data_IF_200509249317
#
_entry.id   IF_200509249317
#
_cell.length_a   1.000
_cell.length_b   1.000
_cell.length_c   1.000
_cell.angle_alpha   90.00
_cell.angle_beta   90.00
_cell.angle_gamma   90.00
#
_symmetry.space_group_name_H-M   'P 1'
#
loop_
_entity.id
_entity.type
_entity.pdbx_description
1 polymer ?
#
# COMPACT_ATOMS: atom_id res chain seq x y z
N UNK A 1 -43.02 -25.34 -9.73
CA UNK A 1 -43.35 -24.49 -10.16
C UNK A 1 -42.58 -23.19 -9.53
N UNK A 2 -42.83 -23.20 -8.31
CA UNK A 2 -42.34 -21.55 -7.62
C UNK A 2 -41.05 -21.63 -7.63
N UNK A 3 -40.18 -22.44 -7.82
CA UNK A 3 -38.71 -22.35 -8.02
C UNK A 3 -38.39 -22.08 -9.85
N UNK A 4 -39.38 -22.28 -10.61
CA UNK A 4 -38.97 -21.43 -11.97
C UNK A 4 -39.85 -20.28 -11.97
N UNK A 5 -40.67 -19.76 -11.74
CA UNK A 5 -41.18 -18.40 -11.46
C UNK A 5 -40.42 -17.78 -10.55
N UNK A 6 -39.55 -17.92 -9.16
CA UNK A 6 -38.33 -17.47 -8.87
C UNK A 6 -37.33 -17.15 -9.75
N UNK A 7 -36.66 -18.44 -10.72
CA UNK A 7 -35.81 -18.37 -11.43
C UNK A 7 -36.22 -17.47 -12.49
N UNK A 8 -36.74 -17.20 -12.92
CA UNK A 8 -37.12 -16.36 -14.07
C UNK A 8 -37.60 -14.66 -13.61
N UNK A 9 -37.79 -14.62 -12.23
CA UNK A 9 -37.45 -13.06 -11.17
C UNK A 9 -36.24 -12.82 -11.30
N UNK A 10 -35.51 -13.56 -10.59
CA UNK A 10 -33.66 -13.63 -10.17
C UNK A 10 -32.99 -14.09 -10.83
N UNK A 11 -32.75 -14.88 -11.67
CA UNK A 11 -31.72 -15.46 -12.62
C UNK A 11 -30.84 -14.17 -13.32
N UNK A 12 -31.37 -13.60 -13.93
CA UNK A 12 -30.72 -12.65 -15.06
C UNK A 12 -30.18 -11.36 -14.15
N UNK A 13 -30.58 -11.11 -13.07
CA UNK A 13 -29.81 -10.41 -11.83
C UNK A 13 -29.03 -10.82 -11.31
N UNK A 14 -29.12 -12.19 -10.88
CA UNK A 14 -27.54 -12.82 -10.29
C UNK A 14 -26.60 -13.35 -11.06
N UNK A 15 -27.07 -13.13 -12.18
CA UNK A 15 -25.62 -13.33 -13.40
C UNK A 15 -25.17 -12.19 -13.62
N UNK A 16 -26.03 -11.09 -13.90
CA UNK A 16 -25.41 -9.82 -13.78
C UNK A 16 -24.40 -9.48 -12.62
N UNK A 17 -25.18 -9.87 -11.51
CA UNK A 17 -24.37 -9.22 -10.46
C UNK A 17 -23.08 -10.11 -9.99
N UNK A 18 -22.75 -11.81 -10.63
CA UNK A 18 -21.87 -12.57 -10.66
C UNK A 18 -20.81 -11.79 -11.74
N UNK A 19 -21.26 -11.82 -13.18
CA UNK A 19 -20.26 -10.92 -13.80
C UNK A 19 -19.53 -9.65 -13.43
N UNK A 20 -20.58 -8.60 -13.17
CA UNK A 20 -20.01 -7.31 -12.55
C UNK A 20 -19.28 -7.30 -11.81
N UNK A 21 -19.27 -8.21 -10.62
CA UNK A 21 -18.24 -8.49 -8.98
C UNK A 21 -17.54 -8.75 -9.63
N UNK A 22 -17.40 -10.13 -10.63
CA UNK A 22 -15.67 -10.53 -11.22
C UNK A 22 -15.20 -9.71 -11.80
N UNK A 23 -15.73 -8.80 -12.81
CA UNK A 23 -14.94 -8.02 -13.34
C UNK A 23 -14.58 -6.76 -12.49
N UNK A 24 -15.26 -6.56 -11.09
CA UNK A 24 -14.31 -5.38 -10.65
C UNK A 24 -13.29 -6.13 -9.43
N UNK A 25 -13.33 -7.25 -9.25
CA UNK A 25 -12.26 -7.94 -8.42
C UNK A 25 -11.00 -8.41 -9.95
N UNK A 26 -11.29 -8.72 -10.90
CA UNK A 26 -11.06 -9.20 -12.01
C UNK A 26 -9.57 -7.74 -12.46
N UNK A 27 -9.96 -6.62 -12.89
CA UNK A 27 -9.76 -5.31 -12.54
C UNK A 27 -8.22 -5.29 -11.91
N UNK A 28 -8.32 -5.71 -10.60
CA UNK A 28 -7.04 -5.69 -9.87
C UNK A 28 -6.04 -7.04 -10.22
N UNK A 29 -6.52 -7.60 -11.10
CA UNK A 29 -5.20 -8.53 -11.44
C UNK A 29 -4.07 -7.43 -12.96
N UNK A 30 -4.18 -6.53 -13.19
CA UNK A 30 -3.79 -5.43 -13.67
C UNK A 30 -2.70 -4.42 -12.47
N UNK A 31 -2.78 -5.06 -11.51
CA UNK A 31 -1.74 -4.09 -10.40
C UNK A 31 -0.45 -4.98 -10.32
N UNK A 32 0.82 -4.06 -10.33
CA UNK A 32 1.92 -4.25 -9.79
C UNK A 32 2.38 -5.40 -8.39
N UNK A 33 1.38 -5.06 -7.58
CA UNK A 33 1.64 -5.63 -6.06
C UNK A 33 0.73 -7.29 -6.61
N UNK A 34 2.08 -8.03 -6.23
CA UNK A 34 1.23 -9.57 -6.05
C UNK A 34 0.38 -10.10 -5.67
N UNK A 35 0.44 -9.52 -3.88
CA UNK A 35 -0.47 -10.32 -3.22
C UNK A 35 -2.15 -9.89 -3.70
N UNK A 36 -2.59 -8.64 -4.55
CA UNK A 36 -3.44 -7.74 -4.74
C UNK A 36 -3.91 -8.85 -6.15
N UNK A 37 -3.04 -8.97 -6.86
CA UNK A 37 -2.83 -9.76 -8.50
C UNK A 37 -3.78 -11.13 -7.64
N UNK A 38 -2.86 -11.75 -6.97
CA UNK A 38 -3.45 -13.38 -6.36
C UNK A 38 -4.96 -13.28 -5.51
N UNK A 39 -5.36 -12.11 -5.45
CA UNK A 39 -6.05 -12.13 -4.63
C UNK A 39 -7.54 -11.87 -5.43
N UNK A 40 -7.42 -11.11 -6.89
CA UNK A 40 -8.36 -10.45 -7.91
C UNK A 40 -8.72 -11.92 -8.63
N UNK A 41 -7.50 -12.74 -8.96
CA UNK A 41 -7.49 -13.78 -10.05
C UNK A 41 -8.63 -14.88 -9.07
N UNK A 42 -8.25 -15.18 -7.87
CA UNK A 42 -9.05 -16.58 -6.41
C UNK A 42 -10.27 -16.05 -6.68
N UNK A 43 -10.50 -14.41 -6.01
CA UNK A 43 -11.64 -13.93 -5.63
C UNK A 43 -12.83 -13.71 -7.10
N UNK A 44 -12.22 -13.68 -7.98
CA UNK A 44 -12.82 -13.60 -9.30
C UNK A 44 -13.23 -14.78 -9.92
N UNK A 45 -12.68 -15.75 -9.48
CA UNK A 45 -13.18 -17.36 -10.01
C UNK A 45 -14.03 -17.73 -8.91
N UNK A 46 -13.80 -17.70 -7.55
CA UNK A 46 -14.80 -18.07 -6.78
C UNK A 46 -15.97 -17.38 -6.71
N UNK A 47 -16.40 -16.05 -6.81
CA UNK A 47 -17.52 -15.52 -7.64
C UNK A 47 -18.19 -16.43 -8.77
N UNK A 48 -17.04 -16.29 -9.50
CA UNK A 48 -18.06 -17.46 -10.78
C UNK A 48 -18.54 -19.00 -10.30
N UNK A 49 -17.78 -19.33 -9.31
CA UNK A 49 -18.03 -20.55 -9.04
C UNK A 49 -19.01 -20.40 -8.13
N UNK A 50 -19.52 -19.38 -7.31
CA UNK A 50 -20.72 -19.30 -6.30
C UNK A 50 -21.32 -18.92 -7.18
N UNK A 51 -22.01 -18.18 -8.32
CA UNK A 51 -22.78 -17.91 -9.00
C UNK A 51 -23.30 -18.95 -10.30
N UNK A 52 -22.36 -19.78 -10.47
CA UNK A 52 -22.66 -21.01 -10.98
C UNK A 52 -23.47 -21.64 -10.05
N UNK A 53 -22.80 -22.30 -9.05
CA UNK A 53 -23.87 -22.91 -7.89
C UNK A 53 -25.40 -22.20 -7.59
N UNK A 54 -25.12 -20.87 -7.26
CA UNK A 54 -26.60 -20.06 -7.07
C UNK A 54 -27.62 -20.07 -8.41
N UNK A 55 -26.82 -20.63 -9.63
CA UNK A 55 -28.05 -20.77 -10.59
C UNK A 55 -28.24 -22.05 -10.52
N UNK A 56 -27.14 -22.65 -10.52
CA UNK A 56 -27.47 -24.45 -10.94
C UNK A 56 -27.66 -25.24 -10.08
N UNK A 57 -27.07 -24.97 -8.99
CA UNK A 57 -27.03 -26.18 -7.55
C UNK A 57 -27.81 -25.82 -6.44
N UNK A 58 -28.16 -24.55 -6.14
CA UNK A 58 -29.00 -24.09 -5.23
C UNK A 58 -30.87 -24.50 -5.74
N UNK A 59 -31.14 -24.11 -6.83
CA UNK A 59 -32.45 -24.83 -7.47
C UNK A 59 -32.27 -26.35 -7.46
N UNK A 60 -31.33 -26.94 -7.96
CA UNK A 60 -31.33 -28.34 -8.01
C UNK A 60 -31.90 -29.07 -6.68
N UNK A 61 -31.45 -28.04 -5.68
CA UNK A 61 -31.45 -28.91 -4.40
C UNK A 61 -32.52 -28.29 -4.00
N UNK A 62 -33.40 -26.88 -3.93
CA UNK A 62 -34.53 -26.57 -3.63
C UNK A 62 -35.35 -27.26 -4.44
N UNK A 63 -35.82 -27.77 -5.17
CA UNK A 63 -36.65 -28.99 -5.76
C UNK A 63 -36.48 -30.49 -5.46
N UNK A 64 -35.70 -30.95 -4.72
CA UNK A 64 -35.80 -31.77 -3.74
C UNK A 64 -35.66 -31.69 -2.38
N UNK A 65 -36.14 -30.83 -2.04
CA UNK A 65 -36.66 -30.50 -0.44
C UNK A 65 -37.66 -29.99 -0.43
N UNK A 66 -38.62 -30.66 0.64
CA UNK A 66 -39.58 -30.49 0.56
C UNK A 66 -40.17 -29.02 1.36
N UNK A 67 -40.31 -27.97 1.05
CA UNK A 67 -40.83 -26.69 1.59
C UNK A 67 -42.04 -26.82 2.30
N UNK A 68 -41.90 -26.52 3.48
CA UNK A 68 -43.38 -25.94 4.21
C UNK A 68 -44.25 -24.91 2.65
N UNK A 69 -45.42 -25.34 3.06
CA UNK A 69 -46.09 -24.95 2.03
C UNK A 69 -46.93 -23.48 2.42
N UNK A 70 -46.89 -23.54 3.60
CA UNK A 70 -48.09 -21.52 4.20
C UNK A 70 -46.66 -21.26 4.22
N UNK A 71 -46.79 -19.88 3.55
CA UNK A 71 -45.15 -18.51 4.04
C UNK A 71 -46.28 -18.48 5.50
N UNK A 72 -45.24 -17.88 6.14
CA UNK A 72 -45.96 -17.60 7.60
C UNK A 72 -46.57 -16.11 7.50
N UNK A 73 -47.21 -15.64 8.42
CA UNK A 73 -48.19 -14.62 8.01
C UNK A 73 -47.25 -13.20 8.03
N UNK A 74 -47.13 -12.15 7.43
CA UNK A 74 -46.60 -11.26 7.05
C UNK A 74 -46.59 -10.43 8.08
N UNK A 75 -45.42 -10.27 8.83
CA UNK A 75 -45.25 -9.49 10.13
C UNK A 75 -45.01 -7.63 9.77
N UNK A 76 -45.74 -7.56 9.70
CA UNK A 76 -45.37 -5.56 9.55
C UNK A 76 -44.94 -5.54 10.10
N UNK A 77 -43.30 -5.26 10.01
CA UNK A 77 -42.81 -4.54 10.89
C UNK A 77 -42.74 -3.13 10.87
N UNK A 78 -42.24 -2.75 12.38
CA UNK A 78 -42.49 -1.19 12.34
C UNK A 78 -41.51 -0.26 11.43
N UNK A 79 -40.56 -0.90 10.88
CA UNK A 79 -39.35 -0.94 9.93
C UNK A 79 -40.02 -0.58 8.44
N UNK A 80 -40.84 -1.65 8.16
CA UNK A 80 -41.88 -1.51 6.77
C UNK A 80 -42.55 -0.10 6.89
N UNK A 81 -43.26 0.30 7.68
CA UNK A 81 -44.33 1.29 7.65
C UNK A 81 -43.26 2.60 7.61
N UNK A 82 -42.15 2.91 8.47
CA UNK A 82 -41.37 3.49 8.26
C UNK A 82 -40.29 3.86 7.03
N UNK A 83 -40.36 2.55 6.61
CA UNK A 83 -39.34 2.81 4.75
C UNK A 83 -40.80 3.18 4.00
N UNK A 84 -41.64 2.65 4.30
CA UNK A 84 -42.88 2.97 2.72
C UNK A 84 -43.12 4.57 3.36
N UNK A 85 -43.24 5.18 4.81
CA UNK A 85 -44.20 6.63 5.08
C UNK A 85 -42.58 6.92 4.74
N UNK A 86 -41.23 7.08 4.73
CA UNK A 86 -40.27 7.69 3.85
C UNK A 86 -39.76 7.58 2.82
N UNK A 87 -40.42 6.64 1.95
CA UNK A 87 -40.58 6.66 0.18
C UNK A 87 -41.36 7.33 -0.40
N UNK A 88 -42.74 7.92 0.75
CA UNK A 88 -43.49 9.37 -0.02
C UNK A 88 -42.91 10.49 0.24
N UNK A 89 -41.73 10.99 0.31
CA UNK A 89 -40.87 12.22 0.44
C UNK A 89 -39.71 11.84 -0.35
N UNK A 90 -39.91 11.35 -1.38
CA UNK A 90 -38.72 11.38 -2.97
C UNK A 90 -38.37 12.72 -3.12
N UNK A 91 -38.54 13.75 -2.71
CA UNK A 91 -37.24 14.97 -2.98
C UNK A 91 -36.48 15.28 -1.58
N UNK A 92 -36.78 14.63 -0.65
CA UNK A 92 -35.81 14.69 0.98
C UNK A 92 -35.26 13.66 0.89
N UNK A 93 -35.59 12.69 0.04
CA UNK A 93 -34.41 11.22 0.17
C UNK A 93 -33.43 11.86 -1.01
N UNK A 94 -33.70 12.29 -1.91
CA UNK A 94 -32.83 12.79 -3.58
C UNK A 94 -31.76 14.36 -3.00
N UNK A 95 -32.30 14.59 -2.33
CA UNK A 95 -31.61 15.93 -1.58
C UNK A 95 -30.99 15.39 -0.19
N UNK A 96 -30.68 14.63 0.28
CA UNK A 96 -30.18 13.90 1.61
C UNK A 96 -28.88 13.09 0.53
N UNK A 97 -29.56 12.56 -0.23
CA UNK A 97 -28.47 11.86 -1.14
C UNK A 97 -27.19 12.63 -1.47
N UNK A 98 -27.71 13.62 -2.22
CA UNK A 98 -26.90 14.75 -3.27
C UNK A 98 -26.09 15.56 -1.79
N UNK A 99 -26.81 16.27 -0.98
CA UNK A 99 -25.61 16.04 0.51
C UNK A 99 -25.02 15.26 0.50
N UNK A 100 -25.24 14.52 1.25
CA UNK A 100 -23.84 13.10 1.24
C UNK A 100 -22.83 13.50 0.01
N UNK A 101 -23.17 13.28 -0.77
CA UNK A 101 -22.19 12.93 -2.34
C UNK A 101 -21.50 14.22 -2.02
N UNK A 102 -22.07 15.50 -2.16
CA UNK A 102 -21.55 16.93 -1.59
C UNK A 102 -20.00 17.01 -0.60
N UNK A 103 -20.77 16.55 0.12
CA UNK A 103 -19.62 16.39 1.75
C UNK A 103 -18.70 15.46 1.19
N UNK A 104 -19.22 14.08 0.72
CA UNK A 104 -18.38 13.36 0.58
C UNK A 104 -16.81 14.01 -0.29
N UNK A 105 -17.78 14.40 -1.64
CA UNK A 105 -16.87 15.16 -2.40
C UNK A 105 -15.71 16.28 -2.19
N UNK A 106 -16.41 16.84 -1.11
CA UNK A 106 -15.43 17.70 -0.51
C UNK A 106 -14.65 17.44 0.77
N UNK A 107 -14.81 16.51 1.25
CA UNK A 107 -13.76 16.01 1.87
C UNK A 107 -12.66 15.17 1.67
N UNK A 108 -12.87 14.74 0.34
CA UNK A 108 -12.15 14.23 -0.69
C UNK A 108 -10.44 14.92 -0.24
N UNK A 109 -10.26 15.60 -0.73
CA UNK A 109 -8.89 16.24 -0.75
C UNK A 109 -8.09 16.35 0.91
N UNK A 110 -8.87 15.79 2.25
CA UNK A 110 -8.14 15.79 3.11
C UNK A 110 -8.22 14.15 3.65
N UNK A 111 -7.99 14.27 2.30
CA UNK A 111 -7.80 12.20 2.33
C UNK A 111 -6.31 12.05 2.64
N UNK A 112 -5.67 11.42 3.71
CA UNK A 112 -4.17 11.08 3.94
C UNK A 112 -4.22 9.73 3.83
N UNK A 113 -3.41 9.75 2.82
CA UNK A 113 -2.52 8.26 2.33
C UNK A 113 -1.80 8.03 3.16
N UNK A 114 -1.69 7.14 3.91
CA UNK A 114 -1.05 6.17 4.83
C UNK A 114 0.06 5.50 4.38
N UNK A 115 0.66 5.25 3.78
CA UNK A 115 1.81 4.46 3.11
C UNK A 115 2.67 3.81 4.00
N UNK A 116 2.41 3.88 5.47
CA UNK A 116 3.31 3.56 6.32
C UNK A 116 3.22 1.88 6.56
N UNK A 117 3.98 0.68 6.25
CA UNK A 117 3.72 -0.56 6.49
C UNK A 117 3.44 -0.24 7.91
N UNK A 118 4.41 -0.04 8.87
CA UNK A 118 4.10 -0.35 10.17
C UNK A 118 2.72 0.33 10.68
N UNK A 119 1.98 0.54 10.31
CA UNK A 119 0.77 1.06 10.24
C UNK A 119 -0.29 0.12 10.10
N UNK A 120 0.11 -1.22 9.74
CA UNK A 120 -0.47 -2.31 9.64
C UNK A 120 -0.45 -3.20 11.09
N UNK A 121 0.37 -2.91 11.78
CA UNK A 121 0.50 -3.67 13.28
C UNK A 121 0.05 -2.63 13.96
N UNK A 122 -0.69 -3.81 15.10
CA UNK A 122 -1.30 -2.96 15.87
C UNK A 122 -0.45 -2.08 16.93
N UNK A 123 -1.26 -0.93 17.37
CA UNK A 123 -0.09 0.04 18.35
C UNK A 123 0.17 -0.52 19.34
N UNK A 124 -0.39 -1.68 20.17
CA UNK A 124 0.07 -2.53 21.12
C UNK A 124 1.13 -3.84 21.00
N UNK A 125 1.27 -4.02 19.56
CA UNK A 125 2.52 -4.82 19.33
C UNK A 125 3.93 -4.42 19.62
N UNK A 126 4.82 -5.07 19.55
CA UNK A 126 5.98 -5.24 20.27
C UNK A 126 6.99 -4.55 19.15
N UNK A 127 6.69 -4.48 17.99
CA UNK A 127 7.14 -4.00 16.92
C UNK A 127 7.02 -2.82 16.66
N UNK A 128 5.83 -2.43 16.74
CA UNK A 128 5.21 -0.82 16.71
C UNK A 128 6.29 0.05 17.99
N UNK A 129 5.97 -0.66 19.01
CA UNK A 129 6.98 0.21 20.54
C UNK A 129 7.46 -0.18 19.50
N UNK A 130 8.57 -1.13 19.36
CA UNK A 130 9.86 -0.83 19.12
C UNK A 130 10.24 0.06 17.81
N UNK A 131 9.93 0.29 17.01
CA UNK A 131 9.94 0.81 15.91
C UNK A 131 10.24 2.32 16.36
N UNK A 132 8.68 2.62 17.03
CA UNK A 132 8.38 4.11 17.43
C UNK A 132 9.98 4.68 19.08
N UNK A 133 10.42 3.58 19.51
CA UNK A 133 11.36 3.76 20.11
C UNK A 133 12.37 4.26 19.18
N UNK A 134 12.66 3.11 18.66
CA UNK A 134 13.98 3.24 17.75
C UNK A 134 14.01 4.57 16.83
N UNK A 135 12.95 5.14 16.54
CA UNK A 135 12.50 6.46 15.81
C UNK A 135 13.00 7.38 16.30
N UNK A 136 12.20 7.11 17.84
CA UNK A 136 12.01 8.69 18.79
C UNK A 136 13.76 8.54 19.66
N UNK A 137 14.53 7.75 19.29
CA UNK A 137 15.74 7.78 19.96
C UNK A 137 17.23 7.96 18.63
N UNK A 138 17.20 7.43 17.69
CA UNK A 138 17.63 7.15 16.76
C UNK A 138 17.55 8.28 15.60
N UNK A 139 16.40 8.72 15.57
CA UNK A 139 16.12 9.40 14.34
C UNK A 139 15.48 8.97 12.96
N UNK A 140 15.93 7.94 12.52
CA UNK A 140 15.84 7.25 10.89
C UNK A 140 15.49 6.05 11.31
N UNK A 141 14.63 5.54 11.53
CA UNK A 141 13.72 4.34 11.12
C UNK A 141 13.52 4.23 9.53
N UNK A 142 13.59 5.05 8.59
CA UNK A 142 13.24 5.18 7.61
C UNK A 142 13.89 6.08 6.76
N UNK A 143 15.57 5.80 6.35
CA UNK A 143 16.24 6.51 5.86
C UNK A 143 15.76 6.86 4.18
N UNK A 144 15.81 8.08 3.53
CA UNK A 144 15.92 8.32 2.45
C UNK A 144 16.97 8.16 1.63
N UNK A 145 17.43 6.98 0.66
CA UNK A 145 18.13 6.93 -0.05
C UNK A 145 18.15 7.83 -1.34
N UNK A 146 19.41 8.47 -1.70
CA UNK A 146 19.71 9.29 -3.12
C UNK A 146 20.52 8.34 -3.42
N UNK A 147 20.80 8.20 -5.09
CA UNK A 147 21.52 7.21 -5.86
C UNK A 147 22.08 8.60 -6.79
N UNK A 148 24.06 8.31 -6.68
CA UNK A 148 24.33 9.51 -7.13
C UNK A 148 25.28 8.06 -8.58
N UNK A 149 24.91 8.28 -9.51
CA UNK A 149 25.76 7.23 -10.78
C UNK A 149 26.84 7.94 -11.31
N UNK A 150 28.02 7.05 -11.21
CA UNK A 150 29.35 7.84 -11.90
C UNK A 150 29.56 6.75 -13.01
N UNK A 151 30.13 7.07 -13.80
CA UNK A 151 30.70 5.78 -15.03
C UNK A 151 31.86 5.15 -14.56
N UNK A 152 32.43 5.41 -13.23
CA UNK A 152 33.55 5.10 -12.76
C UNK A 152 33.72 4.35 -11.60
N UNK A 153 32.64 3.98 -11.30
CA UNK A 153 32.24 2.59 -10.23
C UNK A 153 33.05 3.19 -9.11
N UNK A 154 33.46 1.89 -8.32
CA UNK A 154 34.18 2.34 -7.36
C UNK A 154 35.75 3.31 -7.23
N UNK A 155 36.53 3.38 -8.39
CA UNK A 155 37.29 3.95 -8.79
C UNK A 155 36.80 6.01 -8.94
N UNK A 156 35.63 5.79 -8.50
CA UNK A 156 35.28 7.50 -8.27
C UNK A 156 35.87 7.96 -7.02
N UNK A 157 35.56 7.13 -6.22
CA UNK A 157 36.16 7.01 -4.25
C UNK A 157 37.56 8.01 -4.67
N UNK A 158 38.39 7.82 -5.42
CA UNK A 158 39.73 8.38 -5.65
C UNK A 158 39.83 9.78 -6.36
N UNK A 159 37.84 10.32 -7.00
CA UNK A 159 37.87 12.20 -7.76
C UNK A 159 38.11 12.56 -6.15
N UNK A 160 38.82 13.72 -6.05
CA UNK A 160 38.65 14.22 -5.05
C UNK A 160 37.68 15.24 -5.50
N UNK A 161 37.49 16.12 -6.44
CA UNK A 161 36.93 16.93 -7.05
C UNK A 161 35.00 17.02 -6.81
N UNK A 162 35.05 14.97 -7.44
CA UNK A 162 33.68 14.58 -7.18
C UNK A 162 33.48 14.73 -5.81
N UNK A 163 33.78 14.12 -4.64
CA UNK A 163 33.86 13.62 -3.55
C UNK A 163 33.86 15.02 -2.82
N UNK A 164 34.40 16.10 -2.69
CA UNK A 164 33.92 17.46 -2.66
C UNK A 164 32.81 17.96 -2.77
N UNK A 165 32.04 17.95 -4.00
CA UNK A 165 30.58 18.42 -4.66
C UNK A 165 29.56 17.63 -3.15
N UNK A 166 29.94 16.29 -3.47
CA UNK A 166 29.01 15.36 -2.56
C UNK A 166 29.05 15.73 -1.24
N UNK A 167 29.78 15.94 -0.79
CA UNK A 167 29.67 16.03 0.78
C UNK A 167 29.36 17.66 1.11
N UNK A 168 29.58 18.77 -0.20
CA UNK A 168 29.05 19.77 -0.13
C UNK A 168 27.67 19.70 0.01
N UNK A 169 27.38 19.27 -0.98
CA UNK A 169 25.23 18.64 -0.52
C UNK A 169 25.00 17.84 0.24
N UNK A 170 25.74 17.55 1.32
CA UNK A 170 25.42 16.51 2.04
C UNK A 170 25.40 18.36 3.02
N UNK A 171 26.29 18.28 3.75
CA UNK A 171 26.09 19.73 4.24
C UNK A 171 24.99 20.77 3.75
N UNK A 172 24.60 20.96 2.78
CA UNK A 172 23.64 22.19 2.16
C UNK A 172 22.50 20.96 2.74
N UNK A 173 22.77 20.18 2.72
CA UNK A 173 20.55 18.82 3.52
C UNK A 173 20.87 19.15 4.50
N UNK A 174 21.78 19.06 5.36
CA UNK A 174 21.58 19.10 6.67
C UNK A 174 21.37 20.24 7.43
N UNK A 175 21.47 21.67 6.37
CA UNK A 175 21.10 23.08 6.73
C UNK A 175 19.56 22.91 6.63
N UNK A 176 19.13 22.23 6.00
CA UNK A 176 17.37 22.16 5.57
C UNK A 176 16.53 21.80 6.37
N UNK A 177 15.09 22.52 7.12
CA UNK A 177 14.38 22.16 8.18
C UNK A 177 13.98 20.58 7.75
N UNK A 178 14.35 19.86 8.91
CA UNK A 178 13.39 18.31 8.66
C UNK A 178 14.63 17.15 7.96
N UNK A 179 15.45 17.93 7.95
CA UNK A 179 16.75 16.48 7.69
C UNK A 179 17.84 16.95 8.76
N UNK A 180 17.54 15.40 9.84
CA UNK A 180 18.21 15.11 10.80
C UNK A 180 19.64 15.07 10.83
N UNK A 181 20.42 14.41 9.82
CA UNK A 181 21.89 14.11 9.03
C UNK A 181 21.75 13.64 7.53
N UNK A 182 23.13 13.58 6.78
CA UNK A 182 23.02 13.43 5.61
C UNK A 182 24.53 12.64 5.80
N UNK A 183 24.44 11.62 5.14
CA UNK A 183 25.65 10.77 5.25
C UNK A 183 26.25 9.92 3.65
N UNK A 184 26.74 10.17 3.42
CA UNK A 184 27.41 9.23 1.76
C UNK A 184 28.88 8.59 2.20
N UNK A 185 29.11 7.54 1.44
CA UNK A 185 30.54 6.47 1.00
C UNK A 185 31.52 7.69 1.69
N UNK A 186 31.70 9.01 0.65
CA UNK A 186 32.41 10.24 0.73
C UNK A 186 32.66 10.41 2.05
N UNK A 187 31.82 10.76 3.02
CA UNK A 187 31.84 11.17 4.95
C UNK A 187 32.54 10.31 5.07
N UNK A 188 31.99 8.87 4.82
CA UNK A 188 32.93 7.76 5.69
C UNK A 188 34.40 7.91 5.62
N UNK A 189 34.52 8.20 4.11
CA UNK A 189 36.36 8.24 3.98
C UNK A 189 37.03 9.53 4.57
N UNK A 190 36.31 10.89 4.29
CA UNK A 190 36.41 11.70 4.94
C UNK A 190 36.72 11.67 6.90
N UNK A 191 35.82 10.73 7.38
CA UNK A 191 36.07 10.71 8.83
C UNK A 191 36.81 9.50 9.07
N UNK A 192 37.31 8.31 8.57
CA UNK A 192 38.72 8.07 8.59
C UNK A 192 40.10 8.54 8.25
N UNK A 193 40.29 9.87 7.08
CA UNK A 193 41.55 10.61 7.09
C UNK A 193 41.09 11.57 8.42
N UNK A 194 40.70 12.32 8.88
CA UNK A 194 40.00 12.78 10.36
C UNK A 194 40.85 11.92 11.31
N UNK A 195 40.16 10.29 11.58
CA UNK A 195 41.09 9.53 12.76
C UNK A 195 42.37 9.41 12.45
N UNK A 196 42.44 9.84 11.00
CA UNK A 196 44.35 9.35 11.23
C UNK A 196 44.91 10.24 11.30
N UNK A 197 44.89 11.48 10.32
CA UNK A 197 45.35 12.87 10.07
C UNK A 197 44.94 13.82 10.96
N UNK A 198 44.09 13.47 11.66
CA UNK A 198 43.15 14.85 12.25
C UNK A 198 43.08 16.17 11.76
N UNK A 199 42.83 16.19 10.05
CA UNK A 199 42.43 17.30 9.40
C UNK A 199 40.44 16.50 9.28
N UNK A 200 39.87 17.35 8.91
CA UNK A 200 38.05 17.20 8.34
C UNK A 200 38.24 17.36 7.09
N UNK A 201 38.88 16.75 6.50
CA UNK A 201 38.69 16.91 4.68
C UNK A 201 38.70 15.68 3.87
N UNK A 202 38.46 15.62 2.59
CA UNK A 202 38.56 14.31 2.20
C UNK A 202 40.18 14.50 1.48
N UNK A 203 40.42 13.45 1.57
CA UNK A 203 42.14 12.88 1.03
C UNK A 203 42.93 13.53 -0.24
N UNK A 204 43.19 14.37 -0.45
CA UNK A 204 43.61 14.93 -1.34
C UNK A 204 44.41 14.08 -2.80
N UNK A 205 44.89 13.01 -1.88
CA UNK A 205 45.97 11.94 -2.37
C UNK A 205 45.19 10.40 -2.66
N UNK A 206 45.31 10.36 -3.96
CA UNK A 206 44.42 8.63 -4.44
C UNK A 206 45.18 7.64 -3.92
N UNK A 207 46.12 7.78 -3.31
CA UNK A 207 47.12 6.75 -2.91
C UNK A 207 46.75 6.27 -1.22
N UNK A 208 46.12 7.41 -0.51
CA UNK A 208 45.74 7.11 0.46
C UNK A 208 44.40 6.06 0.40
N UNK A 209 43.51 6.52 -0.45
CA UNK A 209 42.44 6.03 -0.89
C UNK A 209 42.45 4.33 -1.79
N UNK A 210 43.63 4.50 -2.47
CA UNK A 210 44.18 3.28 -3.05
C UNK A 210 44.18 2.39 -1.37
N UNK A 211 45.05 2.42 -0.66
CA UNK A 211 45.18 2.21 0.59
C UNK A 211 44.22 1.72 1.69
N UNK A 212 43.38 2.38 1.29
CA UNK A 212 41.70 1.94 1.92
C UNK A 212 41.01 0.97 1.05
N UNK A 213 41.17 0.79 0.38
CA UNK A 213 40.44 0.22 -0.59
C UNK A 213 41.24 -1.39 -0.24
N UNK A 214 42.68 -1.57 -0.80
CA UNK A 214 43.41 -2.41 -0.50
C UNK A 214 43.30 -3.18 0.77
N UNK A 215 42.60 -2.62 1.88
CA UNK A 215 42.53 -3.21 3.29
C UNK A 215 40.97 -3.64 3.52
N UNK A 216 39.79 -3.26 2.45
CA UNK A 216 38.34 -3.79 2.62
C UNK A 216 38.35 -4.76 1.07
N UNK A 217 37.76 -6.14 1.93
CA UNK A 217 37.48 -7.18 1.08
C UNK A 217 36.75 -6.66 -0.25
N UNK A 218 37.12 -7.69 -1.28
CA UNK A 218 36.62 -7.20 -2.93
C UNK A 218 35.26 -7.81 -3.28
N UNK A 219 34.90 -8.62 -1.86
CA UNK A 219 33.77 -8.98 -1.59
C UNK A 219 32.33 -8.33 -1.08
N UNK A 220 33.29 -7.45 -0.44
CA UNK A 220 32.51 -6.51 0.78
C UNK A 220 32.34 -5.27 -0.60
N UNK A 221 32.87 -4.53 -0.57
CA UNK A 221 32.98 -3.99 -1.53
C UNK A 221 31.86 -3.58 -3.06
N UNK A 222 32.12 -5.14 -3.65
CA UNK A 222 30.23 -5.27 -4.35
C UNK A 222 29.08 -4.88 -3.68
N UNK A 223 29.12 -4.96 -2.18
CA UNK A 223 28.07 -4.70 -1.64
C UNK A 223 27.24 -3.07 -1.59
N UNK A 224 28.12 -2.21 -1.75
CA UNK A 224 28.18 -0.98 -1.73
C UNK A 224 27.93 -0.64 -3.16
N UNK A 225 27.84 -1.04 -4.34
CA UNK A 225 27.95 -1.38 -5.57
C UNK A 225 26.18 -1.56 -6.10
#
# INVERSE_FOLDING_TARGET
QLIVETMDMVGMPIFLTTITTMAGFASLTWTEVLPMRQMGIFVSLGIGYAGVLSLFFLPAVLSRVKLPSEPPPARESSLSKFILAASKRKALILVSFMAIIAISVFYIPSLEVVSNQVMFFKEDSQIRQTFDKVEKYFGGALPLTAEIVSDRGIDTLRDYEFAEDVLDIERELERLPGIESAFSLFDMVANINEMMTGQDDYPESPRFIQRLLMQIDDEDLETWV
#
